data_IF_069639572811
#
_entry.id   IF_069639572811
#
_cell.length_a   1.000
_cell.length_b   1.000
_cell.length_c   1.000
_cell.angle_alpha   90.00
_cell.angle_beta   90.00
_cell.angle_gamma   90.00
#
_symmetry.space_group_name_H-M   'P 1'
#
loop_
_entity.id
_entity.type
_entity.pdbx_description
1 polymer ?
#
# COMPACT_ATOMS: atom_id res chain seq x y z
N UNK A 1 14.64 3.52 -29.14
CA UNK A 1 14.21 4.41 -28.10
C UNK A 1 13.09 4.71 -27.16
N UNK A 2 12.46 4.18 -26.17
CA UNK A 2 11.22 3.74 -25.42
C UNK A 2 10.99 5.12 -24.96
N UNK A 3 11.88 5.58 -24.23
CA UNK A 3 11.71 7.27 -23.47
C UNK A 3 12.03 8.33 -24.18
N UNK A 4 11.17 9.39 -24.10
CA UNK A 4 11.58 10.69 -24.55
C UNK A 4 11.14 11.41 -23.82
N UNK A 5 11.83 12.79 -23.90
CA UNK A 5 12.06 14.17 -23.25
C UNK A 5 10.81 15.01 -23.36
N UNK A 6 10.24 15.90 -22.83
CA UNK A 6 9.06 17.00 -23.27
C UNK A 6 10.44 17.60 -23.99
N UNK A 7 9.83 18.71 -24.98
CA UNK A 7 10.20 19.32 -26.09
C UNK A 7 10.84 18.50 -27.52
N UNK A 8 11.14 17.07 -27.18
CA UNK A 8 11.24 16.53 -28.43
C UNK A 8 10.07 16.39 -29.54
N UNK A 9 10.40 16.50 -31.18
CA UNK A 9 9.52 16.07 -31.93
C UNK A 9 9.29 15.10 -31.85
N UNK A 10 8.09 14.15 -31.63
CA UNK A 10 7.71 12.46 -31.84
C UNK A 10 6.66 12.18 -33.06
N UNK A 11 6.93 11.32 -33.72
CA UNK A 11 6.01 11.35 -34.46
C UNK A 11 4.84 9.91 -34.00
N UNK A 12 4.08 9.91 -34.55
CA UNK A 12 2.82 8.93 -34.10
C UNK A 12 2.81 8.02 -33.32
N UNK A 13 2.15 8.16 -32.30
CA UNK A 13 2.04 7.14 -31.28
C UNK A 13 1.75 7.71 -29.73
N UNK A 14 1.27 6.65 -28.83
CA UNK A 14 0.40 7.26 -27.79
C UNK A 14 1.52 6.98 -26.86
N UNK A 15 2.41 8.42 -26.63
CA UNK A 15 2.71 8.49 -25.30
C UNK A 15 2.20 8.87 -23.83
N UNK A 16 2.71 8.18 -22.65
CA UNK A 16 2.60 8.20 -21.41
C UNK A 16 3.70 9.15 -20.55
N UNK A 17 3.01 10.43 -20.29
CA UNK A 17 4.03 10.68 -18.93
C UNK A 17 3.92 10.21 -17.51
N UNK A 18 5.35 9.70 -17.11
CA UNK A 18 5.34 9.32 -16.18
C UNK A 18 5.05 10.16 -14.77
N UNK A 19 5.62 11.24 -14.73
CA UNK A 19 5.20 12.34 -13.82
C UNK A 19 3.90 12.52 -13.07
N UNK A 20 3.54 12.75 -14.45
CA UNK A 20 1.63 13.42 -14.63
C UNK A 20 0.96 12.44 -14.51
N UNK A 21 1.06 11.25 -15.02
CA UNK A 21 0.20 10.38 -15.63
C UNK A 21 -0.80 10.50 -17.09
N UNK A 22 -0.39 11.69 -17.70
CA UNK A 22 -1.05 12.27 -18.75
C UNK A 22 -0.68 11.75 -19.82
N UNK A 23 -1.92 11.12 -20.53
CA UNK A 23 -1.86 10.28 -21.91
C UNK A 23 -1.70 11.27 -22.85
N UNK A 24 -0.85 11.47 -23.61
CA UNK A 24 -0.43 12.19 -25.03
C UNK A 24 -0.57 11.35 -25.96
N UNK A 25 -1.87 11.46 -27.23
CA UNK A 25 -1.68 10.70 -28.43
C UNK A 25 -1.83 11.69 -29.46
N UNK A 26 -0.35 11.33 -30.39
CA UNK A 26 -0.10 12.31 -31.00
C UNK A 26 -0.07 11.69 -32.48
N UNK A 27 -1.24 11.82 -33.76
CA UNK A 27 -1.37 11.30 -34.58
C UNK A 27 -0.87 11.34 -36.11
N UNK A 28 -0.14 12.26 -36.22
CA UNK A 28 1.27 12.53 -37.28
C UNK A 28 2.48 12.97 -36.88
N UNK A 29 2.82 14.23 -36.49
CA UNK A 29 3.72 14.50 -35.64
C UNK A 29 3.32 16.16 -34.44
N UNK A 30 4.10 16.03 -33.49
CA UNK A 30 4.14 16.38 -32.09
C UNK A 30 5.43 17.07 -31.38
N UNK A 31 5.16 18.18 -30.55
CA UNK A 31 6.18 18.64 -29.58
C UNK A 31 5.81 17.89 -28.04
N UNK A 32 6.40 17.08 -28.04
CA UNK A 32 6.09 16.53 -26.43
C UNK A 32 6.20 18.13 -25.07
N UNK A 33 5.13 18.08 -24.32
CA UNK A 33 5.13 19.30 -23.72
C UNK A 33 5.82 18.66 -22.25
N UNK A 34 6.07 20.10 -21.78
CA UNK A 34 7.01 20.13 -20.63
C UNK A 34 8.36 19.24 -20.65
N UNK A 35 9.52 20.53 -20.40
CA UNK A 35 11.05 20.11 -20.94
C UNK A 35 11.78 19.23 -19.87
N UNK A 36 11.15 18.89 -19.06
CA UNK A 36 11.67 18.44 -17.88
C UNK A 36 10.95 17.08 -17.64
N UNK A 37 9.56 16.61 -18.34
CA UNK A 37 8.82 15.55 -18.35
C UNK A 37 9.11 14.26 -18.89
N UNK A 38 9.41 13.13 -18.80
CA UNK A 38 9.80 11.51 -19.09
C UNK A 38 8.98 10.82 -19.46
N UNK A 39 8.61 10.37 -20.58
CA UNK A 39 7.52 10.07 -21.79
C UNK A 39 8.13 8.97 -21.88
N UNK A 40 7.28 7.61 -21.57
CA UNK A 40 7.45 6.39 -22.17
C UNK A 40 6.36 6.45 -23.49
N UNK A 41 6.82 5.82 -24.94
CA UNK A 41 6.09 5.66 -26.03
C UNK A 41 5.35 4.04 -25.48
N UNK A 42 4.07 3.66 -25.24
CA UNK A 42 3.54 2.66 -25.40
C UNK A 42 2.47 2.28 -26.30
N UNK A 43 2.46 0.99 -26.94
CA UNK A 43 1.80 0.99 -28.02
C UNK A 43 0.26 0.76 -27.13
N UNK A 44 -1.06 1.36 -28.15
CA UNK A 44 -2.33 1.10 -27.77
C UNK A 44 -2.58 0.00 -27.49
N UNK A 45 -2.45 -1.20 -27.74
CA UNK A 45 -2.27 -2.62 -27.25
C UNK A 45 -2.07 -3.05 -25.80
N UNK A 46 -0.84 -3.06 -25.94
CA UNK A 46 0.20 -2.91 -24.32
C UNK A 46 -0.69 -2.21 -23.18
N UNK A 47 -1.27 -1.09 -23.69
CA UNK A 47 -2.04 0.03 -22.58
C UNK A 47 -3.65 -1.10 -22.64
N UNK A 48 -3.95 -1.09 -23.65
CA UNK A 48 -5.51 -2.13 -23.51
C UNK A 48 -4.97 -3.30 -22.81
N UNK A 49 -3.83 -4.19 -23.00
CA UNK A 49 -3.86 -5.60 -22.02
C UNK A 49 -3.55 -5.37 -20.81
N UNK A 50 -2.82 -4.26 -20.64
CA UNK A 50 -1.94 -3.90 -18.83
C UNK A 50 -3.22 -3.42 -18.04
N UNK A 51 -4.81 -2.77 -18.10
CA UNK A 51 -5.46 -3.81 -17.37
C UNK A 51 -5.50 -4.63 -16.63
N UNK A 52 -6.27 -5.73 -17.98
CA UNK A 52 -6.26 -6.64 -17.18
C UNK A 52 -5.25 -7.99 -16.62
N UNK A 53 -3.94 -7.02 -17.23
CA UNK A 53 -2.78 -7.88 -16.46
C UNK A 53 -2.79 -7.49 -15.26
N UNK A 54 -2.45 -6.30 -15.24
CA UNK A 54 -2.75 -5.22 -13.45
C UNK A 54 -3.66 -6.43 -12.93
N UNK A 55 -4.97 -6.43 -13.51
CA UNK A 55 -5.85 -6.95 -12.67
C UNK A 55 -6.03 -8.39 -12.42
N UNK A 56 -5.27 -9.31 -13.28
CA UNK A 56 -5.09 -10.42 -12.73
C UNK A 56 -4.12 -11.21 -12.35
N UNK A 57 -2.59 -9.92 -12.03
CA UNK A 57 -1.45 -10.34 -11.21
C UNK A 57 -1.68 -9.91 -9.81
N UNK A 58 -2.80 -8.81 -9.48
CA UNK A 58 -3.40 -8.58 -8.27
C UNK A 58 -4.39 -9.77 -7.68
N UNK A 59 -5.33 -10.42 -8.56
CA UNK A 59 -5.93 -11.44 -8.42
C UNK A 59 -5.17 -12.70 -8.05
N UNK A 60 -4.27 -12.74 -8.86
CA UNK A 60 -3.07 -14.32 -8.23
C UNK A 60 -2.40 -13.62 -7.27
N UNK A 61 -2.10 -12.22 -6.86
CA UNK A 61 -1.02 -12.31 -5.67
C UNK A 61 -2.30 -12.23 -4.42
N UNK A 62 -3.60 -11.87 -4.06
CA UNK A 62 -4.69 -11.54 -3.41
C UNK A 62 -3.84 -12.86 -2.39
N UNK A 63 -4.76 -14.14 -2.59
CA UNK A 63 -4.79 -15.28 -1.99
C UNK A 63 -2.95 -15.48 -0.61
N UNK A 64 -2.49 -15.07 -1.80
CA UNK A 64 -0.84 -14.76 -0.77
C UNK A 64 -0.42 -13.90 -0.03
N UNK A 65 -1.26 -12.94 -0.34
CA UNK A 65 -1.08 -11.34 0.74
C UNK A 65 -2.27 -11.87 1.82
N UNK A 66 -3.34 -12.51 2.01
CA UNK A 66 -3.92 -12.71 2.93
C UNK A 66 -3.47 -13.99 3.89
N UNK A 67 -3.15 -14.85 3.39
CA UNK A 67 -2.43 -15.83 4.10
C UNK A 67 -1.13 -15.07 5.08
N UNK A 68 -0.42 -14.87 4.25
CA UNK A 68 0.66 -13.87 4.92
C UNK A 68 -0.25 -12.97 5.91
N UNK A 69 -0.63 -12.11 5.28
CA UNK A 69 -1.24 -11.22 6.93
C UNK A 69 -1.56 -11.72 7.59
N UNK A 70 -2.74 -12.92 7.67
CA UNK A 70 -3.18 -13.65 9.09
C UNK A 70 -1.96 -14.50 9.49
N UNK A 71 -1.03 -14.99 8.92
CA UNK A 71 0.36 -15.35 9.28
C UNK A 71 0.85 -14.42 10.27
N UNK A 72 0.74 -13.46 9.90
CA UNK A 72 1.79 -12.00 10.64
C UNK A 72 0.94 -11.71 11.73
N UNK A 73 -0.56 -11.46 11.83
CA UNK A 73 -1.09 -11.28 13.36
C UNK A 73 -1.16 -12.64 13.92
N UNK A 74 -1.29 -13.75 13.34
CA UNK A 74 -1.26 -15.35 14.47
C UNK A 74 0.21 -15.35 15.15
N UNK A 75 1.92 -14.82 14.54
CA UNK A 75 2.51 -14.59 14.86
C UNK A 75 2.96 -13.76 15.97
N UNK A 76 2.42 -12.67 15.17
CA UNK A 76 2.51 -11.35 16.38
C UNK A 76 1.15 -11.63 18.06
N UNK A 77 0.56 -11.99 18.02
CA UNK A 77 -0.41 -12.69 18.78
C UNK A 77 0.64 -13.59 19.67
N UNK A 78 0.54 -14.65 19.23
CA UNK A 78 1.31 -16.04 19.56
C UNK A 78 2.89 -15.20 20.65
N UNK A 79 3.41 -14.43 19.78
CA UNK A 79 5.01 -13.54 20.40
C UNK A 79 4.23 -12.56 21.59
N UNK A 80 3.02 -12.03 21.43
CA UNK A 80 2.32 -11.17 22.67
C UNK A 80 2.40 -11.81 23.69
N UNK A 81 1.90 -13.17 23.61
CA UNK A 81 1.02 -14.12 24.77
C UNK A 81 2.38 -14.61 25.27
N UNK A 82 3.41 -15.06 24.52
CA UNK A 82 4.91 -15.76 24.98
C UNK A 82 5.44 -14.51 26.39
N UNK A 83 5.33 -12.97 25.41
CA UNK A 83 6.01 -12.00 26.29
C UNK A 83 5.15 -11.95 27.54
N UNK A 84 3.72 -12.00 27.38
CA UNK A 84 2.56 -11.76 28.63
C UNK A 84 3.06 -12.91 29.80
N UNK A 85 3.50 -14.32 29.06
CA UNK A 85 3.90 -15.42 29.94
C UNK A 85 5.49 -15.09 30.57
N UNK A 86 6.21 -14.39 30.05
CA UNK A 86 7.31 -14.44 30.54
C UNK A 86 7.27 -13.39 31.06
N UNK A 87 7.01 -12.07 30.97
CA UNK A 87 6.32 -11.08 31.79
C UNK A 87 6.02 -11.27 33.27
N UNK A 88 4.66 -12.20 33.29
CA UNK A 88 4.12 -12.91 34.79
C UNK A 88 5.09 -14.28 35.42
N UNK A 89 5.77 -14.36 34.77
CA UNK A 89 6.99 -15.18 35.74
C UNK A 89 7.75 -14.42 35.51
N UNK A 90 8.45 -13.20 35.78
CA UNK A 90 9.04 -12.14 36.30
C UNK A 90 9.05 -10.76 37.24
N UNK A 91 7.27 -10.92 36.32
CA UNK A 91 6.29 -9.86 37.49
C UNK A 91 6.06 -10.42 38.52
N UNK A 92 6.31 -10.33 39.31
CA UNK A 92 5.46 -11.25 40.94
C UNK A 92 4.60 -10.23 41.33
N UNK A 93 3.94 -10.59 41.32
CA UNK A 93 2.16 -9.76 41.29
C UNK A 93 2.16 -8.56 41.34
N UNK A 94 2.89 -7.50 40.76
CA UNK A 94 2.64 -6.38 40.69
C UNK A 94 1.79 -5.83 39.59
N UNK A 95 0.25 -5.62 39.78
CA UNK A 95 -0.37 -4.97 39.48
C UNK A 95 -1.09 -3.32 39.78
N UNK A 96 0.01 -2.71 39.44
CA UNK A 96 -0.29 -0.86 39.99
C UNK A 96 -1.89 -0.72 39.20
N UNK A 97 -2.33 -0.62 38.14
CA UNK A 97 -3.23 -0.51 37.67
C UNK A 97 -4.91 -0.76 37.95
N UNK A 98 -4.61 -2.11 38.62
CA UNK A 98 -5.88 -2.79 39.23
C UNK A 98 -5.94 -2.53 40.60
N UNK A 99 -4.88 -1.98 41.44
CA UNK A 99 -4.78 -1.43 42.74
C UNK A 99 -5.66 0.12 42.99
N UNK A 100 -4.99 1.52 41.47
CA UNK A 100 -6.04 2.25 41.26
C UNK A 100 -7.34 2.19 40.66
N UNK A 101 -7.72 1.08 39.86
CA UNK A 101 -8.83 0.55 39.64
C UNK A 101 -10.12 0.26 40.30
N UNK A 102 -9.16 -0.75 41.85
CA UNK A 102 -10.14 -1.45 42.46
C UNK A 102 -10.49 -0.63 43.94
N UNK A 103 -10.30 0.45 43.91
CA UNK A 103 -10.33 1.62 44.95
C UNK A 103 -11.61 2.69 44.92
N UNK A 104 -12.12 2.78 43.46
CA UNK A 104 -13.47 3.17 43.30
C UNK A 104 -14.53 2.78 43.09
N UNK A 105 -15.12 2.39 45.01
CA UNK A 105 -16.16 1.85 45.48
C UNK A 105 -17.12 3.44 45.36
N UNK A 106 -18.28 2.99 44.14
CA UNK A 106 -19.16 3.56 43.74
C UNK A 106 -20.11 3.59 45.43
N UNK A 107 -20.04 4.52 45.78
CA UNK A 107 -21.03 5.02 46.66
C UNK A 107 -22.20 5.18 46.83
N UNK A 108 -23.52 4.11 46.87
CA UNK A 108 -24.93 4.51 46.31
C UNK A 108 -25.04 5.30 47.35
N UNK A 109 -25.51 6.82 46.98
CA UNK A 109 -26.08 7.34 47.73
C UNK A 109 -27.59 6.86 47.51
N UNK A 110 -28.51 6.69 48.31
CA UNK A 110 -29.86 6.40 48.50
C UNK A 110 -30.63 7.55 49.21
N UNK A 111 -31.10 8.09 48.69
CA UNK A 111 -32.54 9.15 48.52
C UNK A 111 -33.05 8.06 49.88
#
# INVERSE_FOLDING_TARGET
>A
MLTYKGGQTVGKGTYWDLASGRRVDVTSEAVLAGGTATYVRMSAGVMLLSGPLIGLLYTILMPFIGIASLAALAARSGLGGLYNLAAKSVSFGWRPINAYLSGRKKRNVRR
#
